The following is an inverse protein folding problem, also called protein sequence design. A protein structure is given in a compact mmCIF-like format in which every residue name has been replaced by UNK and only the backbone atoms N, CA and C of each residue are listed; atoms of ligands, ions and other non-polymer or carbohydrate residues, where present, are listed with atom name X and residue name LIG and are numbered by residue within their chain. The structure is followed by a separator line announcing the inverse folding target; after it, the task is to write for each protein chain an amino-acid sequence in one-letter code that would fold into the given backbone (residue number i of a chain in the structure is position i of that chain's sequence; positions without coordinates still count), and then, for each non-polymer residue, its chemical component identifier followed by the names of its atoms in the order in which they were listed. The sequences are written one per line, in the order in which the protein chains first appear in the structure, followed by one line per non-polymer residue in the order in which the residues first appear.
data_IF_038361945543
#
_entry.id   IF_038361945543
#
_cell.length_a   1.000
_cell.length_b   1.000
_cell.length_c   1.000
_cell.angle_alpha   90.00
_cell.angle_beta   90.00
_cell.angle_gamma   90.00
#
_symmetry.space_group_name_H-M   'P 1'
#
loop_
_entity.id
_entity.type
_entity.pdbx_description
1 polymer ?
#
# COMPACT_ATOMS: atom_id res chain seq x y z
N UNK A 1 1.09 -8.98 -8.43
CA UNK A 1 0.24 -9.51 -8.17
C UNK A 1 -0.20 -10.04 -6.75
N UNK A 2 -0.65 -9.40 -6.50
CA UNK A 2 -1.06 -10.30 -4.68
C UNK A 2 -1.30 -11.86 -4.93
N UNK A 3 -1.03 -12.52 -4.06
CA UNK A 3 -1.50 -13.59 -3.75
C UNK A 3 -2.09 -13.89 -2.39
N UNK A 4 -3.66 -13.93 -2.84
CA UNK A 4 -4.78 -13.44 -1.33
C UNK A 4 -4.69 -14.76 -0.84
N UNK A 5 -4.97 -15.04 0.19
CA UNK A 5 -5.72 -16.09 0.89
C UNK A 5 -6.66 -15.57 2.07
N UNK A 6 -8.25 -16.09 1.70
CA UNK A 6 -9.21 -15.87 2.45
C UNK A 6 -10.05 -17.10 2.69
N UNK A 7 -10.74 -16.86 4.16
CA UNK A 7 -11.03 -18.08 4.51
C UNK A 7 -12.77 -17.54 4.35
N UNK A 8 -13.25 -18.17 4.02
CA UNK A 8 -14.85 -17.95 3.51
C UNK A 8 -15.69 -18.66 5.59
N UNK A 9 -17.27 -17.91 4.93
CA UNK A 9 -18.00 -18.28 6.32
C UNK A 9 -18.21 -19.13 6.61
N UNK A 10 -17.69 -20.85 5.94
CA UNK A 10 -17.73 -21.53 6.81
C UNK A 10 -16.45 -22.04 7.22
N UNK A 11 -15.50 -21.30 7.19
CA UNK A 11 -14.09 -21.71 7.81
C UNK A 11 -13.20 -22.03 6.44
N UNK A 12 -13.38 -22.57 5.07
CA UNK A 12 -12.52 -22.70 4.29
C UNK A 12 -11.78 -21.92 3.88
N UNK A 13 -10.41 -22.63 3.55
CA UNK A 13 -9.68 -21.71 2.89
C UNK A 13 -9.57 -21.31 1.56
N UNK A 14 -9.98 -20.30 0.38
CA UNK A 14 -9.50 -19.92 -0.18
C UNK A 14 -8.28 -19.31 -1.20
N UNK A 15 -6.99 -19.77 -1.90
CA UNK A 15 -6.31 -19.05 -2.35
C UNK A 15 -6.22 -18.93 -3.99
N UNK A 16 -5.07 -18.10 -4.37
CA UNK A 16 -5.40 -17.91 -5.89
C UNK A 16 -4.94 -16.33 -5.74
N UNK A 17 -4.47 -15.88 -7.48
CA UNK A 17 -4.23 -14.49 -7.57
C UNK A 17 -5.19 -14.20 -7.44
N UNK A 18 -5.01 -13.16 -6.89
CA UNK A 18 -6.09 -11.24 -6.71
C UNK A 18 -5.85 -10.89 -8.19
N UNK A 19 -6.37 -9.26 -8.29
CA UNK A 19 -6.57 -8.37 -9.67
C UNK A 19 -5.07 -7.99 -9.32
N UNK A 20 -4.84 -7.59 -10.86
CA UNK A 20 -2.86 -7.04 -10.88
C UNK A 20 -3.66 -5.70 -11.11
N UNK A 21 -2.76 -4.72 -10.71
CA UNK A 21 -2.62 -3.56 -10.42
C UNK A 21 -1.35 -2.81 -11.73
N UNK A 22 -1.67 -2.00 -11.99
CA UNK A 22 -0.62 -1.23 -12.91
C UNK A 22 -0.76 0.35 -12.59
N UNK A 23 0.21 0.92 -12.45
CA UNK A 23 0.23 2.27 -12.31
C UNK A 23 1.67 2.97 -12.54
N UNK A 24 1.22 4.59 -12.84
CA UNK A 24 2.35 5.16 -13.04
C UNK A 24 2.46 6.51 -11.48
N UNK A 25 3.74 7.15 -10.85
CA UNK A 25 3.80 8.01 -10.61
C UNK A 25 4.85 8.74 -11.17
N UNK A 26 4.98 10.27 -11.21
CA UNK A 26 5.43 11.58 -10.91
C UNK A 26 5.85 12.50 -9.71
N UNK A 27 7.33 12.22 -9.45
CA UNK A 27 7.62 13.23 -8.32
C UNK A 27 7.29 14.54 -9.17
N UNK A 28 6.62 15.35 -8.85
CA UNK A 28 5.77 16.97 -8.52
C UNK A 28 6.73 17.88 -7.98
N UNK A 29 7.16 17.37 -6.69
CA UNK A 29 8.64 18.39 -5.76
C UNK A 29 8.88 17.70 -4.93
N UNK A 30 10.06 18.32 -5.07
CA UNK A 30 11.31 17.65 -3.78
C UNK A 30 12.45 18.15 -3.42
N UNK A 31 12.62 18.28 -2.21
CA UNK A 31 13.11 19.28 -1.62
C UNK A 31 14.04 18.24 -0.24
N UNK A 32 15.52 17.87 -0.20
CA UNK A 32 16.67 17.33 0.19
C UNK A 32 16.79 18.10 1.75
N UNK A 33 16.76 19.80 1.73
CA UNK A 33 16.85 20.76 2.68
C UNK A 33 15.79 20.84 3.85
N UNK A 34 14.40 20.53 3.22
CA UNK A 34 13.26 20.40 4.09
C UNK A 34 12.52 18.93 4.44
N UNK A 35 13.47 17.83 3.17
CA UNK A 35 13.14 16.61 3.70
C UNK A 35 11.34 15.81 3.48
N UNK A 36 11.37 16.65 2.28
CA UNK A 36 9.58 16.88 1.46
C UNK A 36 9.88 16.69 0.07
N UNK A 37 8.66 15.68 0.15
CA UNK A 37 8.50 14.85 -1.34
C UNK A 37 7.01 14.76 -1.68
N UNK A 38 6.40 15.49 -3.04
CA UNK A 38 5.55 15.23 -3.36
C UNK A 38 5.03 14.61 -4.63
N UNK A 39 4.09 13.56 -5.32
CA UNK A 39 4.18 13.04 -6.27
C UNK A 39 2.31 13.00 -6.41
N UNK A 40 2.08 12.77 -7.24
CA UNK A 40 0.82 12.69 -8.71
C UNK A 40 1.02 11.19 -9.39
N UNK A 41 -0.44 10.81 -9.30
CA UNK A 41 -0.33 9.44 -10.13
C UNK A 41 -1.58 8.81 -10.19
N UNK A 42 -1.79 7.69 -10.91
CA UNK A 42 -3.03 6.56 -10.88
C UNK A 42 -2.67 4.84 -11.77
N UNK A 43 -3.14 4.41 -10.80
CA UNK A 43 -2.95 2.84 -10.85
C UNK A 43 -4.76 2.72 -11.76
N UNK A 44 -4.68 1.30 -12.48
CA UNK A 44 -5.46 0.68 -13.01
C UNK A 44 -5.45 -0.71 -12.17
N UNK A 45 -6.36 -1.05 -11.94
CA UNK A 45 -6.88 -2.38 -10.90
C UNK A 45 -7.88 -3.32 -12.27
N UNK A 46 -6.68 -4.04 -12.70
CA UNK A 46 -7.51 -5.02 -13.67
C UNK A 46 -8.22 -6.40 -13.02
N UNK A 47 -9.86 -6.74 -13.69
CA UNK A 47 -9.87 -8.03 -12.51
C UNK A 47 -9.72 -9.12 -13.06
N UNK A 48 -8.65 -9.25 -12.80
CA UNK A 48 -7.81 -10.84 -13.02
C UNK A 48 -8.15 -12.19 -11.87
N UNK A 49 -8.44 -11.50 -10.74
CA UNK A 49 -8.97 -12.73 -9.61
C UNK A 49 -9.59 -12.99 -9.72
N UNK A 50 -10.46 -13.95 -8.97
CA UNK A 50 -11.17 -14.70 -9.31
C UNK A 50 -12.82 -14.55 -8.29
N UNK A 51 -13.32 -13.69 -8.63
CA UNK A 51 -14.15 -12.82 -7.80
C UNK A 51 -14.95 -13.97 -7.59
N UNK A 52 -15.52 -15.48 -7.82
CA UNK A 52 -16.44 -15.77 -7.13
C UNK A 52 -15.82 -17.11 -5.71
N UNK A 53 -14.98 -16.64 -5.88
CA UNK A 53 -14.26 -17.47 -4.36
C UNK A 53 -13.53 -15.73 -3.41
N UNK A 54 -14.04 -14.47 -4.15
CA UNK A 54 -13.75 -13.40 -3.20
C UNK A 54 -11.93 -13.02 -3.79
N UNK A 55 -11.29 -13.12 -4.47
CA UNK A 55 -10.10 -12.82 -4.71
C UNK A 55 -10.16 -11.94 -6.05
N UNK A 56 -10.93 -11.17 -6.29
CA UNK A 56 -11.06 -9.90 -7.46
C UNK A 56 -12.43 -9.63 -7.32
N UNK A 57 -12.49 -8.09 -7.82
CA UNK A 57 -13.61 -7.40 -7.52
C UNK A 57 -14.51 -7.81 -9.11
N UNK A 58 -13.91 -8.04 -9.93
CA UNK A 58 -14.49 -8.28 -11.64
C UNK A 58 -15.04 -7.36 -11.94
N UNK A 59 -14.34 -6.84 -11.89
CA UNK A 59 -14.49 -4.93 -12.79
C UNK A 59 -13.37 -4.26 -12.28
N UNK A 60 -13.04 -3.23 -13.41
CA UNK A 60 -11.67 -2.72 -13.21
C UNK A 60 -12.04 -1.34 -12.57
N UNK A 61 -11.22 -0.88 -11.51
CA UNK A 61 -10.88 0.43 -10.71
C UNK A 61 -10.22 0.87 -11.19
N UNK A 62 -9.96 2.31 -11.37
CA UNK A 62 -9.47 3.82 -11.70
C UNK A 62 -9.15 4.16 -10.81
N UNK A 63 -7.77 4.19 -10.07
CA UNK A 63 -7.32 5.02 -8.79
C UNK A 63 -6.52 6.41 -9.03
N UNK A 64 -7.00 7.43 -9.22
CA UNK A 64 -5.98 8.81 -9.27
C UNK A 64 -5.89 8.94 -7.73
N UNK A 65 -4.03 9.43 -7.42
CA UNK A 65 -3.61 9.84 -6.20
C UNK A 65 -2.65 10.96 -6.41
N UNK A 66 -2.68 11.24 -5.11
CA UNK A 66 -1.51 11.91 -4.51
C UNK A 66 -0.74 11.44 -3.07
N UNK A 67 0.50 12.29 -3.02
CA UNK A 67 1.33 11.24 -2.00
C UNK A 67 2.17 12.63 -1.46
N UNK A 68 2.38 12.65 -0.06
CA UNK A 68 3.12 13.14 0.48
C UNK A 68 4.29 12.70 1.33
N UNK A 69 5.12 13.01 1.50
CA UNK A 69 6.18 12.42 2.46
C UNK A 69 7.01 13.32 2.91
N UNK A 70 7.67 13.25 4.41
CA UNK A 70 8.03 14.15 5.49
C UNK A 70 8.96 13.71 5.95
N UNK A 71 10.30 13.90 5.67
CA UNK A 71 11.60 13.36 6.94
C UNK A 71 11.37 14.27 8.12
N UNK A 72 11.13 13.28 9.25
CA UNK A 72 11.35 13.87 10.84
C UNK A 72 12.18 13.96 11.57
N UNK A 73 12.65 14.42 12.31
CA UNK A 73 13.87 14.24 13.17
C UNK A 73 13.86 12.88 13.21
N UNK A 74 15.45 12.52 13.99
CA UNK A 74 15.50 10.94 14.78
C UNK A 74 15.70 9.85 13.49
N UNK A 75 15.62 9.74 12.52
CA UNK A 75 15.32 9.44 11.11
C UNK A 75 13.89 8.94 11.15
N UNK A 76 12.62 9.74 11.22
CA UNK A 76 11.70 9.03 11.43
C UNK A 76 11.16 9.55 9.89
N UNK A 77 10.13 9.24 9.54
CA UNK A 77 9.10 9.88 8.37
C UNK A 77 7.59 9.98 9.00
N UNK A 78 6.91 10.89 8.10
CA UNK A 78 5.15 11.09 7.70
C UNK A 78 5.16 10.38 6.39
N UNK A 79 4.39 9.92 5.88
CA UNK A 79 3.82 9.56 4.58
C UNK A 79 2.32 9.95 4.38
N UNK A 80 1.65 10.41 3.57
CA UNK A 80 0.33 10.04 2.95
C UNK A 80 -0.06 10.06 1.76
N UNK A 81 -0.73 9.23 1.53
CA UNK A 81 -1.54 8.61 0.25
C UNK A 81 -2.92 8.89 0.18
N UNK A 82 -3.24 9.38 -0.61
CA UNK A 82 -4.91 10.17 -0.91
C UNK A 82 -5.33 10.06 -2.39
N UNK A 83 -6.28 9.45 -2.28
CA UNK A 83 -6.97 9.17 -3.64
C UNK A 83 -8.79 8.64 -3.76
N UNK A 84 -9.16 8.73 -5.19
CA UNK A 84 -10.43 8.29 -5.09
C UNK A 84 -10.08 6.62 -6.39
N UNK A 85 -11.21 5.78 -5.65
CA UNK A 85 -11.25 4.50 -6.60
C UNK A 85 -12.63 4.71 -6.98
N UNK A 86 -12.62 4.95 -8.22
CA UNK A 86 -13.42 5.04 -9.71
C UNK A 86 -13.76 3.43 -10.37
N UNK A 87 -14.69 2.60 -10.23
CA UNK A 87 -15.17 1.66 -10.82
C UNK A 87 -15.77 1.55 -11.90
N UNK A 88 -15.27 0.95 -12.95
CA UNK A 88 -15.72 1.03 -14.14
C UNK A 88 -17.51 0.26 -14.35
N UNK A 89 -18.08 -0.33 -13.59
CA UNK A 89 -19.10 -0.47 -13.37
C UNK A 89 -19.53 -0.20 -11.95
N UNK A 90 -20.18 0.83 -11.79
CA UNK A 90 -21.08 1.75 -10.88
C UNK A 90 -22.21 0.64 -10.70
N UNK A 91 -22.67 -0.27 -10.57
CA UNK A 91 -23.94 -1.29 -10.29
C UNK A 91 -23.59 -2.11 -9.59
N UNK A 92 -22.23 -2.50 -10.06
CA UNK A 92 -20.91 -3.79 -8.61
C UNK A 92 -19.97 -2.93 -8.11
N UNK A 93 -19.44 -1.79 -8.12
CA UNK A 93 -18.38 -1.00 -7.02
C UNK A 93 -18.80 -0.13 -6.54
N UNK A 94 -19.10 0.63 -5.68
CA UNK A 94 -19.34 2.29 -5.38
C UNK A 94 -18.07 3.03 -5.69
N UNK A 95 -17.74 4.42 -5.89
CA UNK A 95 -16.96 5.56 -5.55
C UNK A 95 -16.40 5.17 -4.43
N UNK A 96 -15.30 5.36 -4.17
CA UNK A 96 -14.36 5.63 -2.93
C UNK A 96 -13.10 6.49 -2.58
N UNK A 97 -13.58 7.86 -1.56
CA UNK A 97 -12.08 8.38 -1.53
C UNK A 97 -11.43 7.77 -0.57
N UNK A 98 -10.09 7.79 -0.23
CA UNK A 98 -9.30 7.20 0.98
C UNK A 98 -8.29 8.24 1.11
N UNK A 99 -7.53 7.82 2.56
CA UNK A 99 -6.46 8.69 2.87
C UNK A 99 -5.37 7.25 3.63
N UNK A 100 -4.56 7.26 3.24
CA UNK A 100 -3.75 6.21 4.04
C UNK A 100 -2.78 7.42 4.64
N UNK A 101 -2.11 6.98 5.89
CA UNK A 101 -0.99 8.02 6.53
C UNK A 101 -0.38 6.82 7.22
N UNK A 102 0.62 7.12 7.49
CA UNK A 102 1.96 6.34 7.77
C UNK A 102 3.04 6.98 8.50
N UNK A 103 3.03 6.70 9.85
CA UNK A 103 4.28 7.51 10.50
C UNK A 103 5.24 6.34 10.91
N UNK A 104 6.21 6.39 11.08
CA UNK A 104 7.37 5.26 11.38
C UNK A 104 9.04 6.01 11.61
N UNK A 105 9.71 5.09 11.94
CA UNK A 105 11.50 5.48 11.74
C UNK A 105 11.98 4.43 11.64
N UNK A 106 13.24 4.89 11.09
CA UNK A 106 14.42 4.10 10.29
C UNK A 106 14.98 3.63 11.62
N UNK A 107 15.42 2.45 11.97
CA UNK A 107 16.38 1.87 13.37
C UNK A 107 17.27 1.20 12.37
N UNK A 108 18.10 1.30 12.87
CA UNK A 108 19.77 0.15 12.71
C UNK A 108 19.70 0.39 10.83
N UNK A 109 20.00 1.58 10.57
CA UNK A 109 20.43 2.02 9.32
C UNK A 109 21.83 2.56 9.14
N UNK A 110 22.65 1.92 8.32
CA UNK A 110 24.23 2.62 8.39
C UNK A 110 23.44 3.21 6.99
N UNK A 111 23.56 4.67 7.23
CA UNK A 111 23.50 6.11 6.39
C UNK A 111 22.99 5.70 4.85
N UNK A 112 22.62 4.76 4.55
CA UNK A 112 21.63 4.84 3.14
C UNK A 112 21.87 3.08 2.13
N UNK A 113 23.61 2.41 3.17
CA UNK A 113 23.73 1.22 2.81
C UNK A 113 23.50 0.30 3.66
N UNK A 114 23.14 -0.88 3.34
CA UNK A 114 22.46 -2.09 4.77
C UNK A 114 21.39 -2.34 5.18
N UNK A 115 20.93 -3.12 5.88
CA UNK A 115 20.13 -3.25 6.67
C UNK A 115 19.22 -2.55 7.58
N UNK A 116 18.23 -1.91 7.01
CA UNK A 116 17.35 -1.38 7.76
C UNK A 116 15.85 -2.16 8.73
N UNK A 117 15.69 -1.42 9.49
CA UNK A 117 14.47 -1.79 10.42
C UNK A 117 13.65 -0.36 10.32
N UNK A 118 12.20 -0.65 9.61
CA UNK A 118 11.52 0.65 9.89
C UNK A 118 9.68 0.16 10.35
N UNK A 119 10.41 0.24 11.94
CA UNK A 119 8.58 0.00 12.28
C UNK A 119 7.65 1.20 12.22
N UNK A 120 6.30 0.90 11.56
CA UNK A 120 5.78 1.88 11.35
C UNK A 120 4.53 1.59 11.67
N UNK A 121 3.36 2.80 11.85
CA UNK A 121 1.99 2.61 12.24
C UNK A 121 1.27 3.45 11.39
N UNK A 122 0.25 2.69 10.67
CA UNK A 122 -0.60 3.46 9.19
C UNK A 122 -1.56 3.35 9.88
N UNK A 123 -2.37 4.58 9.23
CA UNK A 123 -3.87 4.82 9.39
C UNK A 123 -4.73 4.66 8.37
N UNK A 124 -5.63 4.27 8.04
CA UNK A 124 -6.19 4.00 6.97
C UNK A 124 -7.76 4.29 7.36
N UNK A 125 -8.32 5.48 6.10
CA UNK A 125 -9.36 5.55 6.01
C UNK A 125 -9.70 5.96 4.71
N UNK A 126 -11.59 5.10 4.36
CA UNK A 126 -11.52 5.32 3.71
C UNK A 126 -13.05 5.80 3.52
N UNK A 127 -14.09 6.15 2.85
CA UNK A 127 -15.61 6.17 2.46
C UNK A 127 -15.77 5.90 1.20
N UNK A 128 -17.09 5.00 0.93
CA UNK A 128 -17.69 4.69 -0.40
C UNK A 128 -18.73 5.61 -0.58
N UNK A 129 -19.34 5.72 -1.57
CA UNK A 129 -19.56 6.55 -1.79
C UNK A 129 -21.67 5.90 -1.32
N UNK A 130 -22.43 6.60 -0.37
CA UNK A 130 -23.34 6.18 0.27
C UNK A 130 -23.13 5.16 1.57
N UNK A 131 -21.78 5.08 1.79
CA UNK A 131 -21.23 4.32 2.91
C UNK A 131 -20.99 5.11 4.13
N UNK A 132 -20.75 4.48 5.02
CA UNK A 132 -19.84 4.75 5.83
C UNK A 132 -18.35 5.31 6.06
N UNK A 133 -17.96 6.08 7.08
CA UNK A 133 -16.03 5.65 7.02
C UNK A 133 -16.07 5.13 7.67
N UNK A 134 -14.97 4.02 6.81
CA UNK A 134 -14.03 2.60 7.35
C UNK A 134 -12.94 3.52 8.08
N UNK A 135 -12.36 2.56 8.87
CA UNK A 135 -11.44 3.37 9.80
C UNK A 135 -10.42 2.25 9.99
N UNK A 136 -8.90 2.23 9.76
CA UNK A 136 -7.92 0.42 9.99
C UNK A 136 -7.25 1.16 10.69
N UNK A 137 -6.40 0.58 11.04
CA UNK A 137 -5.09 0.71 12.29
C UNK A 137 -3.81 -0.59 11.41
N UNK A 138 -2.73 -0.51 10.86
CA UNK A 138 -1.67 -0.92 10.88
C UNK A 138 -0.35 -0.58 11.30
N UNK A 139 -0.46 -1.41 12.58
CA UNK A 139 0.91 -1.76 12.96
C UNK A 139 1.76 -2.78 11.82
N UNK A 140 3.32 -2.15 11.43
CA UNK A 140 3.88 -2.79 10.47
C UNK A 140 5.59 -2.30 10.72
N UNK A 141 6.64 -3.68 10.12
CA UNK A 141 7.94 -3.84 9.94
C UNK A 141 8.21 -3.83 8.84
N UNK A 142 8.67 -2.70 8.33
CA UNK A 142 10.17 -3.20 7.20
C UNK A 142 11.32 -3.49 7.34
N UNK A 143 11.88 -4.55 6.02
CA UNK A 143 12.83 -5.05 6.93
C UNK A 143 13.88 -4.69 5.43
N UNK A 144 14.85 -4.08 5.17
CA UNK A 144 15.72 -4.10 3.84
C UNK A 144 16.32 -5.69 4.24
N UNK A 145 16.43 -6.35 3.13
CA UNK A 145 17.27 -7.41 2.84
C UNK A 145 18.65 -6.99 2.30
N UNK A 146 18.83 -6.39 1.20
CA UNK A 146 19.63 -5.83 0.39
C UNK A 146 20.55 -4.55 1.16
N UNK A 147 21.67 -4.43 0.75
CA UNK A 147 22.69 -4.04 1.04
C UNK A 147 22.08 -2.14 0.61
N UNK A 148 21.68 -2.23 -0.51
CA UNK A 148 21.59 -1.06 -1.26
C UNK A 148 20.24 -0.58 -1.26
N UNK A 149 19.14 -1.75 -0.25
CA UNK A 149 17.85 -1.04 0.19
C UNK A 149 16.96 -1.63 -1.00
N UNK A 150 17.31 -2.36 -1.75
CA UNK A 150 17.08 -2.67 -3.30
C UNK A 150 15.43 -4.01 -3.02
N UNK A 151 15.72 -4.76 -2.37
CA UNK A 151 14.89 -5.66 -1.75
C UNK A 151 14.54 -5.61 0.32
N UNK A 152 13.41 -5.26 -0.33
CA UNK A 152 12.53 -4.82 0.90
C UNK A 152 11.38 -5.98 1.29
N UNK A 153 11.42 -6.51 2.95
CA UNK A 153 9.75 -6.97 2.95
C UNK A 153 9.49 -6.19 4.03
N UNK A 154 8.09 -6.58 3.92
CA UNK A 154 7.28 -5.64 5.03
C UNK A 154 5.90 -6.76 5.54
N UNK A 155 5.77 -6.70 6.58
CA UNK A 155 4.85 -7.36 7.32
C UNK A 155 4.28 -6.39 8.68
N UNK A 156 2.46 -6.93 8.27
CA UNK A 156 1.81 -5.82 9.28
C UNK A 156 0.68 -6.79 9.54
N UNK A 157 0.15 -6.19 10.63
CA UNK A 157 -1.74 -7.04 10.57
C UNK A 157 -2.66 -5.52 10.59
N UNK A 158 -3.82 -5.61 9.60
CA UNK A 158 -4.57 -4.20 9.41
C UNK A 158 -5.92 -5.06 10.56
N UNK A 159 -6.46 -3.98 11.16
CA UNK A 159 -6.94 -4.15 12.41
C UNK A 159 -8.55 -3.25 12.40
N UNK A 160 -9.27 -3.54 11.79
CA UNK A 160 -10.52 -2.39 11.65
C UNK A 160 -10.59 -2.11 13.25
N UNK A 161 -10.95 -0.45 13.00
CA UNK A 161 -11.15 0.29 14.27
C UNK A 161 -12.64 0.28 14.42
N UNK A 162 -13.93 0.36 13.56
CA UNK A 162 -15.20 0.15 13.42
C UNK A 162 -15.37 -0.89 12.40
N UNK A 163 -17.06 -0.40 12.50
CA UNK A 163 -17.61 -2.04 12.27
C UNK A 163 -17.10 -3.70 12.11
N UNK A 164 -16.48 -4.24 13.58
CA UNK A 164 -15.57 -5.17 13.71
C UNK A 164 -16.66 -6.35 13.58
N UNK A 165 -17.94 -6.06 13.44
CA UNK A 165 -18.89 -7.12 13.44
C UNK A 165 -18.64 -7.86 11.81
N UNK A 166 -17.98 -6.87 11.00
CA UNK A 166 -18.32 -7.84 9.57
C UNK A 166 -16.78 -7.49 8.89
N UNK A 167 -15.91 -6.62 9.82
CA UNK A 167 -14.60 -6.20 9.17
C UNK A 167 -13.86 -7.05 10.17
N UNK A 168 -13.06 -8.52 9.30
CA UNK A 168 -11.48 -8.96 10.42
C UNK A 168 -10.34 -8.46 10.19
N UNK A 169 -9.70 -8.43 11.17
CA UNK A 169 -8.09 -8.22 10.86
C UNK A 169 -7.43 -9.43 9.64
N UNK A 170 -6.86 -8.48 9.17
CA UNK A 170 -5.73 -9.02 8.25
C UNK A 170 -4.42 -8.97 8.21
N UNK A 171 -3.88 -10.19 8.10
CA UNK A 171 -2.17 -10.07 7.64
C UNK A 171 -1.80 -9.98 6.36
N UNK A 172 -0.72 -8.63 6.57
CA UNK A 172 -0.43 -8.15 5.02
C UNK A 172 1.00 -8.57 5.05
N UNK A 173 1.72 -9.00 3.68
CA UNK A 173 3.05 -9.77 3.13
C UNK A 173 2.90 -8.86 2.28
N UNK A 174 4.39 -7.95 2.04
CA UNK A 174 4.58 -7.73 0.49
C UNK A 174 6.25 -7.80 0.69
N UNK A 175 6.62 -8.02 -0.23
CA UNK A 175 7.88 -7.87 -1.34
C UNK A 175 8.25 -6.44 -2.07
N UNK A 176 9.25 -5.95 -1.56
CA UNK A 176 9.33 -4.69 -2.78
C UNK A 176 10.40 -5.07 -2.91
N UNK A 177 10.65 -5.30 -4.99
CA UNK A 177 11.67 -5.57 -5.31
C UNK A 177 12.14 -4.36 -6.35
N UNK A 178 13.24 -3.44 -6.34
CA UNK A 178 13.54 -2.11 -7.20
C UNK A 178 14.74 -2.56 -7.95
N UNK A 179 14.32 -2.87 -9.36
CA UNK A 179 15.61 -3.34 -10.25
C UNK A 179 16.35 -2.35 -10.42
N UNK A 180 16.32 -1.26 -10.64
CA UNK A 180 17.78 -0.39 -11.29
C UNK A 180 17.63 1.03 -10.28
N UNK A 181 18.97 1.21 -10.20
CA UNK A 181 18.94 2.65 -9.62
C UNK A 181 19.58 3.73 -10.70
N UNK A 182 19.08 4.87 -11.37
CA UNK A 182 19.35 5.43 -12.65
C UNK A 182 18.84 5.23 -14.00
N UNK A 183 19.62 5.33 -14.79
CA UNK A 183 19.44 5.06 -16.11
C UNK A 183 18.53 3.56 -15.91
N UNK A 184 17.48 3.52 -17.23
CA UNK A 184 17.10 2.34 -17.28
C UNK A 184 17.67 0.94 -18.02
N UNK A 185 19.36 1.17 -18.20
CA UNK A 185 19.85 0.12 -18.68
C UNK A 185 20.89 -0.13 -17.54
N UNK A 186 20.72 0.91 -16.27
CA UNK A 186 21.87 0.63 -15.00
C UNK A 186 21.55 -0.49 -14.33
N UNK A 187 22.09 -1.69 -14.49
CA UNK A 187 20.97 -2.76 -13.79
C UNK A 187 21.92 -2.61 -12.67
N UNK A 188 21.88 -3.27 -11.05
CA UNK A 188 22.09 -3.39 -9.95
C UNK A 188 23.86 -3.48 -9.95
N UNK A 189 24.34 -2.34 -9.46
CA UNK A 189 25.83 -1.97 -9.12
C UNK A 189 25.93 -2.13 -7.38
#
# INVERSE_FOLDING_TARGET
APVDFQQGAAGEWSRGLGDIAFGFKRVLYSSMNTGRIASAGAEVVLPTGKESIGLGNGYTIFEPFAMWGQLLPRNSFLQMHGGVELPSDSTRGSKEVFLRTAVGTTLFGDRGFGRAWSPAVEVLWAKPEGGGAEWDIVPQLQVSLSKLQHVMIAGGLRIPINEREVRRPQALVYLLWDWYDGSFFDFWK
#
